data_IF_157763666732
#
_entry.id   IF_157763666732
#
_cell.length_a   1.000
_cell.length_b   1.000
_cell.length_c   1.000
_cell.angle_alpha   90.00
_cell.angle_beta   90.00
_cell.angle_gamma   90.00
#
_symmetry.space_group_name_H-M   'P 1'
#
loop_
_entity.id
_entity.type
_entity.pdbx_description
1 polymer ?
#
# COMPACT_ATOMS: atom_id res chain seq x y z
N UNK A 1 -12.01 6.80 -17.43
CA UNK A 1 -11.36 5.79 -16.60
C UNK A 1 -12.49 5.37 -15.59
N UNK A 2 -13.68 4.88 -16.15
CA UNK A 2 -14.85 4.96 -14.73
C UNK A 2 -15.04 3.43 -14.33
N UNK A 3 -14.67 2.48 -14.73
CA UNK A 3 -15.19 0.82 -14.75
C UNK A 3 -14.98 0.59 -13.10
N UNK A 4 -14.24 0.80 -12.26
CA UNK A 4 -14.28 0.62 -10.93
C UNK A 4 -14.92 1.22 -10.29
N UNK A 5 -15.46 2.94 -10.82
CA UNK A 5 -16.41 3.56 -9.93
C UNK A 5 -17.66 3.14 -10.23
N UNK A 6 -17.97 2.92 -11.64
CA UNK A 6 -18.96 1.84 -11.84
C UNK A 6 -19.56 0.61 -10.97
N UNK A 7 -18.19 -0.21 -11.11
CA UNK A 7 -19.00 -1.41 -10.08
C UNK A 7 -18.87 -1.09 -8.70
N UNK A 8 -18.37 -0.42 -7.74
CA UNK A 8 -18.38 0.47 -6.57
C UNK A 8 -19.57 0.60 -6.62
N UNK A 9 -20.64 1.31 -7.63
CA UNK A 9 -21.43 1.94 -7.59
C UNK A 9 -22.72 1.42 -7.17
N UNK A 10 -22.84 0.29 -8.36
CA UNK A 10 -23.82 -0.62 -8.51
C UNK A 10 -23.63 -1.75 -7.58
N UNK A 11 -22.70 -1.44 -6.37
CA UNK A 11 -22.53 -2.47 -5.30
C UNK A 11 -21.90 -3.97 -5.80
N UNK A 12 -21.28 -4.07 -7.23
CA UNK A 12 -20.87 -5.77 -7.39
C UNK A 12 -19.36 -5.47 -6.58
N UNK A 13 -19.99 -7.48 -6.30
CA UNK A 13 -18.33 -7.86 -5.84
C UNK A 13 -17.61 -8.10 -7.22
N UNK A 14 -15.93 -7.73 -7.19
CA UNK A 14 -15.25 -8.06 -8.17
C UNK A 14 -13.66 -8.42 -8.41
N UNK A 15 -13.11 -9.34 -8.65
CA UNK A 15 -11.67 -9.29 -8.58
C UNK A 15 -11.02 -9.18 -10.44
N UNK A 16 -10.45 -8.22 -10.09
CA UNK A 16 -9.65 -7.84 -11.55
C UNK A 16 -8.06 -7.36 -11.13
N UNK A 17 -7.36 -7.99 -12.64
CA UNK A 17 -5.85 -7.58 -12.98
C UNK A 17 -5.82 -6.14 -13.42
N UNK A 18 -4.96 -5.41 -12.50
CA UNK A 18 -4.22 -3.91 -13.16
C UNK A 18 -2.88 -4.07 -12.61
N UNK A 19 -2.50 -3.33 -13.24
CA UNK A 19 -1.16 -2.74 -13.76
C UNK A 19 -0.72 -2.20 -11.78
N UNK A 20 0.22 -2.47 -11.10
CA UNK A 20 0.97 -1.36 -10.23
C UNK A 20 0.47 -0.02 -10.48
N UNK A 21 1.08 0.40 -11.65
CA UNK A 21 0.36 2.13 -11.37
C UNK A 21 -0.68 2.10 -11.64
N UNK A 22 -1.71 1.86 -11.41
CA UNK A 22 -3.09 1.86 -11.06
C UNK A 22 -3.28 2.59 -9.74
N UNK A 23 -2.67 2.18 -8.88
CA UNK A 23 -2.18 2.71 -7.61
C UNK A 23 -2.51 4.11 -7.30
N UNK A 24 -1.68 4.73 -8.22
CA UNK A 24 -1.40 6.08 -8.20
C UNK A 24 -2.20 7.07 -8.64
N UNK A 25 -3.20 6.37 -9.49
CA UNK A 25 -3.98 7.09 -10.47
C UNK A 25 -5.34 7.43 -8.66
N UNK A 26 -5.39 9.08 -8.95
CA UNK A 26 -6.67 9.67 -7.81
C UNK A 26 -7.86 8.76 -7.66
N UNK A 27 -8.70 8.87 -8.71
CA UNK A 27 -9.78 7.94 -8.22
C UNK A 27 -10.16 6.38 -8.19
N UNK A 28 -8.55 5.75 -7.88
CA UNK A 28 -8.38 4.34 -7.11
C UNK A 28 -7.91 4.79 -5.98
N UNK A 29 -6.81 5.67 -6.04
CA UNK A 29 -6.47 5.81 -4.36
C UNK A 29 -7.90 6.43 -3.93
N UNK A 30 -8.58 7.36 -4.38
CA UNK A 30 -9.38 7.73 -3.37
C UNK A 30 -10.48 6.80 -3.01
N UNK A 31 -10.76 5.40 -3.51
CA UNK A 31 -11.68 4.35 -3.63
C UNK A 31 -10.69 3.47 -2.47
N UNK A 32 -9.76 3.44 -2.68
CA UNK A 32 -8.80 2.58 -1.60
C UNK A 32 -8.67 3.35 -0.32
N UNK A 33 -8.67 4.15 -0.08
CA UNK A 33 -9.09 5.51 0.86
C UNK A 33 -10.20 5.58 1.77
N UNK A 34 -11.20 5.17 0.84
CA UNK A 34 -12.49 5.25 1.13
C UNK A 34 -12.84 3.57 1.34
N UNK A 35 -11.74 2.58 1.87
CA UNK A 35 -12.01 1.47 1.92
C UNK A 35 -13.05 0.74 1.04
N UNK A 36 -13.57 1.20 -0.02
CA UNK A 36 -14.04 0.03 -1.13
C UNK A 36 -13.66 -0.66 -2.06
N UNK A 37 -11.90 -0.41 -2.87
CA UNK A 37 -11.74 -0.92 -2.97
C UNK A 37 -10.23 -1.24 -2.30
N UNK A 38 -9.50 -2.35 -2.50
CA UNK A 38 -8.25 -2.85 -2.04
C UNK A 38 -7.40 -3.95 -2.81
N UNK A 39 -5.92 -3.81 -2.84
CA UNK A 39 -4.90 -4.78 -3.15
C UNK A 39 -5.44 -6.13 -2.86
N UNK A 40 -5.77 -7.01 -3.95
CA UNK A 40 -5.80 -8.56 -3.44
C UNK A 40 -4.49 -9.09 -3.07
N UNK A 41 -4.29 -10.26 -2.87
CA UNK A 41 -3.33 -11.45 -2.70
C UNK A 41 -2.32 -11.23 -3.71
N UNK A 42 -0.97 -11.07 -3.16
CA UNK A 42 0.24 -11.04 -3.76
C UNK A 42 0.41 -9.85 -4.60
N UNK A 43 1.71 -9.55 -5.54
CA UNK A 43 2.12 -8.97 -6.15
C UNK A 43 3.11 -9.07 -7.11
N UNK A 44 2.94 -8.48 -8.83
CA UNK A 44 3.90 -8.87 -9.66
C UNK A 44 3.48 -10.25 -9.96
N UNK A 45 4.90 -10.78 -9.93
CA UNK A 45 5.15 -12.25 -10.70
C UNK A 45 4.50 -13.44 -9.23
N UNK A 46 4.06 -12.82 -8.32
CA UNK A 46 2.91 -13.63 -7.22
C UNK A 46 1.77 -13.87 -7.54
N UNK A 47 1.30 -12.71 -9.05
CA UNK A 47 -0.01 -12.98 -9.26
C UNK A 47 -0.42 -14.07 -10.52
N UNK A 48 0.78 -14.33 -11.06
CA UNK A 48 0.41 -14.53 -12.49
C UNK A 48 1.34 -16.12 -12.67
N UNK A 49 0.95 -16.49 -13.73
CA UNK A 49 2.11 -17.66 -14.22
C UNK A 49 0.66 -17.98 -15.55
N UNK A 50 0.43 -17.16 -16.54
CA UNK A 50 -0.40 -17.94 -17.27
C UNK A 50 0.06 -18.83 -18.41
N UNK A 51 -0.84 -19.78 -18.90
CA UNK A 51 -0.30 -20.68 -19.79
C UNK A 51 -0.62 -20.14 -21.03
N UNK A 52 0.08 -19.59 -21.90
CA UNK A 52 1.00 -19.52 -23.34
C UNK A 52 0.65 -19.99 -24.23
N UNK A 53 0.40 -20.13 -25.57
CA UNK A 53 -0.06 -21.19 -26.94
C UNK A 53 1.33 -21.99 -27.00
N UNK A 54 1.49 -22.73 -27.28
CA UNK A 54 3.05 -23.11 -27.91
C UNK A 54 3.94 -22.55 -28.86
N UNK A 55 3.30 -21.59 -30.01
CA UNK A 55 4.34 -20.71 -30.67
C UNK A 55 4.73 -19.48 -29.84
N UNK A 56 4.48 -19.11 -28.50
CA UNK A 56 4.71 -18.32 -27.97
C UNK A 56 6.07 -18.26 -27.86
N UNK A 57 7.03 -17.12 -27.80
CA UNK A 57 7.87 -17.30 -27.64
C UNK A 57 8.67 -16.80 -25.95
N UNK A 58 9.17 -17.98 -25.42
CA UNK A 58 9.65 -17.30 -23.73
C UNK A 58 11.35 -16.83 -24.08
N UNK A 59 10.94 -15.60 -23.26
CA UNK A 59 12.19 -14.86 -22.85
C UNK A 59 11.99 -13.78 -21.53
N UNK A 60 13.18 -14.01 -21.04
CA UNK A 60 13.19 -12.96 -20.03
C UNK A 60 13.33 -14.48 -18.78
N UNK A 61 13.56 -13.44 -17.37
CA UNK A 61 12.97 -14.30 -16.37
C UNK A 61 11.47 -14.48 -16.20
N UNK A 62 10.64 -14.17 -16.72
CA UNK A 62 9.32 -13.99 -16.34
C UNK A 62 8.42 -15.16 -17.41
N UNK A 63 8.95 -15.78 -18.13
CA UNK A 63 8.73 -17.49 -18.55
C UNK A 63 9.70 -18.60 -18.20
N UNK A 64 8.77 -19.65 -18.32
CA UNK A 64 9.54 -20.99 -17.77
C UNK A 64 8.45 -21.80 -18.02
N UNK A 65 8.71 -23.10 -18.17
CA UNK A 65 8.15 -24.30 -18.49
C UNK A 65 7.72 -25.17 -17.20
N UNK A 66 6.04 -25.42 -16.40
CA UNK A 66 5.74 -25.98 -15.76
C UNK A 66 5.94 -27.61 -16.07
N UNK A 67 5.92 -28.33 -14.63
CA UNK A 67 6.18 -29.82 -14.83
C UNK A 67 4.93 -30.42 -15.61
N UNK A 68 4.34 -29.75 -16.01
CA UNK A 68 3.44 -30.50 -17.07
C UNK A 68 3.50 -30.18 -18.53
N UNK A 69 5.10 -29.61 -18.72
CA UNK A 69 5.49 -28.93 -19.99
C UNK A 69 4.56 -27.64 -20.47
N UNK A 70 3.34 -27.21 -19.56
CA UNK A 70 2.72 -26.24 -20.29
C UNK A 70 4.15 -24.53 -20.06
N UNK A 71 4.06 -23.75 -21.29
CA UNK A 71 4.56 -22.31 -21.42
C UNK A 71 4.00 -21.58 -20.62
N UNK A 72 4.83 -21.34 -19.22
CA UNK A 72 3.70 -19.89 -18.55
C UNK A 72 5.05 -19.15 -18.65
N UNK A 73 3.80 -17.52 -18.51
CA UNK A 73 4.17 -16.30 -18.69
C UNK A 73 3.96 -15.64 -17.38
N UNK A 74 4.82 -14.74 -16.71
CA UNK A 74 4.51 -13.96 -15.16
C UNK A 74 4.63 -13.17 -15.14
N UNK A 75 3.50 -11.91 -15.76
CA UNK A 75 3.79 -10.30 -16.15
C UNK A 75 4.44 -9.74 -14.43
N UNK A 76 5.55 -8.87 -14.48
CA UNK A 76 6.25 -8.45 -12.94
C UNK A 76 4.99 -7.13 -12.85
N UNK A 77 4.29 -6.71 -13.30
CA UNK A 77 3.85 -5.42 -12.51
C UNK A 77 2.63 -5.64 -13.03
N UNK A 78 1.76 -6.41 -12.60
CA UNK A 78 0.52 -7.15 -12.61
C UNK A 78 0.21 -6.58 -10.68
N UNK A 79 -1.45 -6.40 -10.19
CA UNK A 79 -2.20 -6.31 -9.02
C UNK A 79 -3.20 -7.36 -9.21
N UNK A 80 -3.95 -7.68 -7.87
CA UNK A 80 -5.14 -7.43 -7.71
C UNK A 80 -5.98 -6.48 -7.43
N UNK A 81 -7.07 -5.70 -8.25
CA UNK A 81 -7.83 -4.69 -7.29
C UNK A 81 -9.31 -5.60 -6.95
N UNK A 82 -9.84 -5.34 -5.81
CA UNK A 82 -10.81 -6.25 -5.43
C UNK A 82 -11.47 -5.66 -4.54
N UNK A 83 -12.82 -5.72 -4.27
CA UNK A 83 -13.39 -5.78 -2.66
C UNK A 83 -13.95 -7.37 -2.42
N UNK A 84 -13.22 -7.99 -2.41
CA UNK A 84 -13.58 -9.50 -1.80
C UNK A 84 -12.73 -9.37 -0.23
N UNK A 85 -13.33 -9.60 0.37
CA UNK A 85 -12.75 -9.61 1.72
C UNK A 85 -11.61 -10.70 2.32
N UNK A 86 -10.75 -10.83 2.69
CA UNK A 86 -9.51 -11.80 3.26
C UNK A 86 -9.30 -11.73 4.17
N UNK A 87 -9.23 -12.67 4.78
CA UNK A 87 -8.20 -12.81 5.97
C UNK A 87 -7.05 -11.64 6.10
N UNK A 88 -6.25 -12.04 5.17
CA UNK A 88 -4.56 -11.16 5.45
C UNK A 88 -4.89 -9.93 5.02
N UNK A 89 -5.99 -9.41 4.91
CA UNK A 89 -6.62 -7.79 5.01
C UNK A 89 -6.41 -7.59 6.23
N UNK A 90 -7.10 -7.99 7.33
CA UNK A 90 -7.43 -8.08 8.71
C UNK A 90 -6.23 -8.15 9.27
N UNK A 91 -4.95 -8.79 8.85
CA UNK A 91 -3.72 -9.34 9.71
C UNK A 91 -2.93 -8.06 9.67
N UNK A 92 -2.77 -7.90 11.75
CA UNK A 92 -1.93 -6.98 11.88
C UNK A 92 -0.53 -6.77 11.14
N UNK A 93 0.26 -5.57 11.11
CA UNK A 93 1.64 -5.89 11.08
C UNK A 93 2.35 -5.35 12.45
N UNK A 94 3.26 -6.65 12.85
CA UNK A 94 4.34 -6.60 14.41
C UNK A 94 5.07 -4.99 13.97
N UNK A 95 4.70 -4.00 14.78
CA UNK A 95 5.58 -2.70 14.81
C UNK A 95 6.61 -2.90 15.70
N UNK A 96 7.72 -2.65 15.80
CA UNK A 96 8.87 -3.39 16.89
C UNK A 96 9.88 -1.99 17.16
N UNK A 97 9.61 -1.17 16.18
CA UNK A 97 10.59 0.52 16.17
C UNK A 97 9.74 1.13 17.61
N UNK A 98 10.38 2.50 18.22
CA UNK A 98 10.23 2.92 18.68
C UNK A 98 10.99 4.54 18.36
N UNK A 99 9.80 5.40 18.39
CA UNK A 99 10.31 6.86 17.80
C UNK A 99 10.29 7.41 18.95
N UNK A 100 10.13 7.63 20.03
CA UNK A 100 10.36 8.53 21.53
C UNK A 100 11.98 7.77 21.60
N UNK A 101 13.06 9.10 21.95
CA UNK A 101 14.86 8.82 21.61
C UNK A 101 15.23 8.25 20.84
N UNK A 102 14.99 8.23 19.63
CA UNK A 102 15.39 7.49 18.53
C UNK A 102 15.02 9.20 17.18
N UNK A 103 14.44 9.85 17.20
CA UNK A 103 13.60 11.17 16.44
C UNK A 103 14.83 11.20 15.01
N UNK A 104 16.04 11.35 15.33
CA UNK A 104 17.14 11.21 14.42
C UNK A 104 17.01 10.65 13.16
N UNK A 105 16.33 9.08 13.49
CA UNK A 105 15.71 8.16 12.82
C UNK A 105 14.76 8.50 11.60
N UNK A 106 13.93 9.45 11.89
CA UNK A 106 12.80 9.67 11.69
C UNK A 106 12.53 11.19 11.01
N UNK A 107 13.25 11.20 9.67
CA UNK A 107 13.12 12.37 9.09
C UNK A 107 11.57 13.30 8.56
N UNK A 108 11.68 14.26 9.06
CA UNK A 108 10.16 15.44 8.75
C UNK A 108 10.12 16.03 7.96
N UNK A 109 9.21 15.71 7.23
CA UNK A 109 8.25 16.50 6.07
C UNK A 109 8.50 17.79 6.56
N UNK A 110 8.84 18.63 5.48
CA UNK A 110 9.16 20.49 5.15
C UNK A 110 7.96 21.10 5.04
N UNK A 111 6.96 20.01 4.53
CA UNK A 111 5.59 20.77 4.22
C UNK A 111 4.29 19.80 4.24
N UNK A 112 4.02 19.05 5.77
CA UNK A 112 3.49 18.11 6.28
C UNK A 112 3.77 17.97 7.85
N UNK A 113 2.93 18.33 8.65
CA UNK A 113 3.21 17.46 10.22
C UNK A 113 3.24 16.13 10.48
N UNK A 114 4.42 15.50 9.95
CA UNK A 114 4.27 13.64 9.54
C UNK A 114 5.99 13.26 9.68
N UNK A 115 6.31 12.32 9.78
CA UNK A 115 7.58 11.88 9.64
C UNK A 115 7.82 11.09 8.36
N UNK A 116 9.06 10.78 7.64
CA UNK A 116 8.74 9.56 6.91
C UNK A 116 9.79 8.51 7.33
N UNK A 117 9.41 7.05 6.86
CA UNK A 117 9.82 6.22 6.69
C UNK A 117 10.19 5.45 5.36
N UNK A 118 11.09 4.56 5.53
CA UNK A 118 11.61 4.13 3.85
C UNK A 118 11.04 2.34 3.92
N UNK A 119 10.81 1.96 5.01
CA UNK A 119 9.75 0.88 5.04
C UNK A 119 9.12 0.35 5.86
N UNK A 120 8.03 -0.28 6.24
CA UNK A 120 6.95 -1.02 6.75
C UNK A 120 7.27 -1.14 7.61
N UNK A 121 8.60 -1.86 7.89
CA UNK A 121 9.06 -2.41 9.04
C UNK A 121 10.07 -1.67 9.84
N UNK A 122 10.03 -0.34 9.61
CA UNK A 122 10.63 0.56 10.18
C UNK A 122 9.36 1.10 10.84
N UNK A 123 8.06 1.27 10.40
CA UNK A 123 7.03 2.18 11.20
C UNK A 123 6.82 2.09 12.41
N UNK A 124 7.25 2.90 13.85
CA UNK A 124 6.89 3.19 14.91
C UNK A 124 5.71 3.08 15.82
N UNK A 125 6.20 2.20 16.86
CA UNK A 125 4.88 1.60 17.23
C UNK A 125 4.18 2.88 18.08
N UNK A 126 4.91 3.81 18.26
CA UNK A 126 4.68 5.02 19.57
C UNK A 126 4.41 6.34 18.99
N UNK A 127 4.57 6.44 17.54
CA UNK A 127 4.41 7.83 17.30
C UNK A 127 2.50 8.01 16.72
N UNK A 128 2.01 9.19 16.91
CA UNK A 128 0.71 9.64 17.43
C UNK A 128 0.55 9.60 15.96
N UNK A 129 1.39 10.45 15.29
CA UNK A 129 1.39 11.34 13.97
C UNK A 129 1.02 11.25 12.76
N UNK A 130 1.08 11.56 11.37
CA UNK A 130 1.33 10.93 10.21
C UNK A 130 2.58 10.80 10.04
N UNK A 131 2.56 9.62 9.30
CA UNK A 131 3.26 8.69 9.11
C UNK A 131 3.48 8.21 7.33
N UNK A 132 4.49 8.68 6.76
CA UNK A 132 4.67 8.78 4.77
C UNK A 132 5.10 7.05 5.01
N UNK A 133 4.52 6.58 4.28
CA UNK A 133 5.00 5.01 4.17
C UNK A 133 5.22 4.74 2.77
N UNK A 134 6.35 4.36 2.21
CA UNK A 134 5.78 3.38 1.11
C UNK A 134 5.01 3.33 0.15
N UNK A 135 4.86 3.04 -1.22
CA UNK A 135 3.29 2.84 -1.69
C UNK A 135 2.85 1.46 -1.69
N UNK A 136 4.24 0.82 -1.40
CA UNK A 136 3.75 -0.73 -1.27
C UNK A 136 3.29 -1.20 -0.01
N UNK A 137 3.63 -0.11 0.73
CA UNK A 137 2.58 -0.43 1.99
C UNK A 137 1.05 -1.29 2.23
N UNK A 138 0.33 -0.95 1.06
CA UNK A 138 -0.60 -1.19 0.29
C UNK A 138 -1.11 -2.23 0.31
N UNK A 139 -0.23 -3.16 0.08
CA UNK A 139 -0.08 -4.73 -0.11
C UNK A 139 -0.34 -5.43 1.61
N UNK A 140 0.04 -4.71 2.65
CA UNK A 140 0.25 -5.02 3.51
C UNK A 140 -1.30 -4.32 4.52
N UNK A 141 -1.61 -3.18 4.20
CA UNK A 141 -2.68 -2.54 4.72
C UNK A 141 -3.71 -3.26 5.44
N UNK A 142 -3.67 -3.18 6.58
CA UNK A 142 -5.34 -2.89 7.33
C UNK A 142 -5.86 -1.89 8.00
N UNK A 143 -6.79 -2.31 7.61
CA UNK A 143 -7.70 -0.73 7.98
C UNK A 143 -8.02 -0.55 9.70
N UNK A 144 -7.97 -1.83 10.31
CA UNK A 144 -8.48 -1.51 11.63
C UNK A 144 -6.89 -1.90 12.68
N UNK A 145 -5.92 -1.78 11.82
CA UNK A 145 -4.56 -1.17 12.11
C UNK A 145 -4.36 0.53 11.72
N UNK A 146 -4.53 0.70 10.69
CA UNK A 146 -4.25 2.24 10.06
C UNK A 146 -5.02 3.28 9.28
N UNK A 147 -5.17 3.95 9.47
CA UNK A 147 -6.17 4.52 8.88
C UNK A 147 -5.01 5.96 7.30
N UNK A 148 -5.79 5.53 6.34
CA UNK A 148 -5.12 6.15 4.92
C UNK A 148 -5.41 8.05 5.10
N UNK A 149 -4.70 8.69 4.95
CA UNK A 149 -4.96 10.08 5.49
C UNK A 149 -4.61 11.09 3.82
N UNK A 150 -3.42 10.84 2.86
CA UNK A 150 -3.37 11.62 1.72
C UNK A 150 -2.71 11.06 1.07
N UNK A 151 -2.59 10.78 0.03
CA UNK A 151 -1.23 10.59 -1.33
C UNK A 151 -0.48 11.37 -1.91
N UNK A 152 1.14 11.20 -1.44
CA UNK A 152 2.30 12.12 -2.21
C UNK A 152 1.80 13.60 -1.42
N UNK A 153 0.91 14.24 -1.41
CA UNK A 153 0.87 15.23 -1.05
C UNK A 153 0.71 15.99 0.31
N UNK A 154 1.81 17.27 0.34
CA UNK A 154 1.75 18.49 1.85
C UNK A 154 0.98 19.05 1.76
N UNK A 155 0.81 19.93 2.53
CA UNK A 155 -0.25 21.21 2.56
C UNK A 155 -0.50 22.23 2.29
N UNK A 156 0.63 22.63 1.23
CA UNK A 156 0.76 23.41 0.42
C UNK A 156 0.39 22.81 -0.87
N UNK A 157 -0.31 21.18 -0.84
CA UNK A 157 -0.67 20.47 -2.53
C UNK A 157 0.61 20.57 -3.55
N UNK A 158 1.52 20.88 -2.43
CA UNK A 158 3.07 20.28 -3.40
C UNK A 158 3.59 18.96 -2.87
N UNK A 159 4.21 18.03 -3.68
CA UNK A 159 4.99 17.03 -3.37
C UNK A 159 5.41 16.93 -2.16
N UNK A 160 5.36 16.24 -1.23
CA UNK A 160 5.93 16.14 0.10
C UNK A 160 7.45 16.10 0.02
N UNK A 161 7.78 16.83 0.81
CA UNK A 161 9.52 16.63 0.49
C UNK A 161 10.70 16.83 1.93
N UNK A 162 11.35 16.27 2.15
CA UNK A 162 12.47 16.22 3.15
C UNK A 162 13.33 17.12 2.68
N UNK A 163 13.58 18.24 3.62
CA UNK A 163 15.36 18.51 3.50
C UNK A 163 15.26 19.68 2.21
N UNK A 164 14.24 19.88 1.15
CA UNK A 164 14.06 20.21 0.12
C UNK A 164 14.21 19.11 -0.98
N UNK A 165 14.25 17.93 -0.55
CA UNK A 165 13.62 16.67 -2.14
C UNK A 165 12.78 16.19 -1.73
N UNK A 166 12.36 15.78 -2.83
CA UNK A 166 10.58 14.90 -3.33
C UNK A 166 11.40 13.70 -2.83
N UNK A 167 10.74 12.60 -2.09
CA UNK A 167 11.10 11.08 -1.92
C UNK A 167 10.19 10.55 -3.00
N UNK A 168 10.35 9.30 -3.35
CA UNK A 168 9.32 8.82 -4.29
C UNK A 168 8.36 8.66 -3.51
N UNK A 169 6.73 8.66 -4.08
CA UNK A 169 5.51 8.59 -3.94
C UNK A 169 5.53 7.79 -2.28
N UNK A 170 4.77 8.81 -1.73
CA UNK A 170 4.46 8.18 -0.11
C UNK A 170 2.93 8.18 0.07
N UNK A 171 2.65 7.24 0.95
CA UNK A 171 0.85 7.46 1.72
C UNK A 171 1.75 8.09 3.20
N UNK A 172 0.42 8.86 3.02
CA UNK A 172 0.35 9.27 4.68
C UNK A 172 -0.35 8.37 5.41
N UNK A 173 0.28 7.56 6.38
CA UNK A 173 -0.85 6.62 7.05
C UNK A 173 -1.19 7.33 8.92
N UNK A 174 -1.74 7.37 9.39
CA UNK A 174 -1.73 6.91 11.05
C UNK A 174 -2.03 5.65 11.83
N UNK A 175 -1.47 5.27 13.06
CA UNK A 175 -1.85 4.24 13.54
C UNK A 175 -2.71 4.65 14.04
N UNK A 176 -3.88 3.41 14.37
CA UNK A 176 -5.84 3.45 15.24
C UNK A 176 -5.07 3.14 16.81
N UNK A 177 -4.15 2.48 16.64
CA UNK A 177 -4.07 1.70 18.34
C UNK A 177 -3.23 2.23 18.96
N UNK A 178 -2.54 3.33 18.54
CA UNK A 178 -1.75 4.09 19.70
C UNK A 178 -2.63 4.27 20.90
N UNK A 179 -2.81 3.70 22.23
CA UNK A 179 -3.33 4.41 23.21
C UNK A 179 -2.45 5.45 23.75
N UNK A 180 -3.17 6.51 23.63
CA UNK A 180 -2.75 7.63 24.04
C UNK A 180 -2.66 7.49 26.20
N UNK A 181 -1.37 7.31 26.52
CA UNK A 181 -1.23 6.88 27.85
C UNK A 181 -2.13 7.81 28.32
N UNK A 182 -3.00 7.71 28.87
CA UNK A 182 -4.08 8.76 29.63
C UNK A 182 -3.24 8.93 31.15
N UNK A 183 -2.91 10.25 30.87
CA UNK A 183 -2.45 10.70 32.51
C UNK A 183 -3.75 10.76 33.48
N UNK A 184 -4.49 9.77 33.70
CA UNK A 184 -5.15 9.65 34.75
C UNK A 184 -4.37 9.18 35.83
N UNK A 185 -3.41 10.45 36.36
CA UNK A 185 -3.20 10.25 37.76
C UNK A 185 -4.23 10.38 38.48
N UNK A 186 -4.13 8.94 39.22
CA UNK A 186 -4.78 8.60 40.37
C UNK A 186 -3.83 9.32 41.80
N UNK A 187 -4.61 10.65 41.85
CA UNK A 187 -4.50 11.37 43.43
C UNK A 187 -6.03 11.11 43.53
#
# INVERSE_FOLDING_TARGET
REYIEQLVEYEKKFLIIGNVNAITYKETFELIKANKVWLGINLGRGISGFIVPEHYELYGTEARIDEFGNRVVSPNNCLWLTNLDTNQRHRDIPLTKIFFGNEHKYPRYDNYDGINVNKTADIPLDYDGAIGVPITFLHKFNPDQFELIKFRKGDDERDLSINGKCPYFRILIKNKRIKTNGINNLF
#
